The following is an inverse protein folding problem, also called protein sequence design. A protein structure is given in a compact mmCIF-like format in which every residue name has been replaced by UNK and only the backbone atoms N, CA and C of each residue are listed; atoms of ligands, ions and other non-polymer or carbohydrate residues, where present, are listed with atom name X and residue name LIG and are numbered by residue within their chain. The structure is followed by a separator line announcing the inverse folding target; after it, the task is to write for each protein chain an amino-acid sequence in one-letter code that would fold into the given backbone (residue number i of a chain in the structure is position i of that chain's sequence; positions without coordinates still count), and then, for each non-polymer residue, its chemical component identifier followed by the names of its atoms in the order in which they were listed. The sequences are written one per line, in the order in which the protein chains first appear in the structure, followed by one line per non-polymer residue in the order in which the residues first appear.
data_IF_021044890673
#
_entry.id   IF_021044890673
#
_cell.length_a   1.000
_cell.length_b   1.000
_cell.length_c   1.000
_cell.angle_alpha   90.00
_cell.angle_beta   90.00
_cell.angle_gamma   90.00
#
_symmetry.space_group_name_H-M   'P 1'
#
loop_
_entity.id
_entity.type
_entity.pdbx_description
1 polymer ?
#
# COMPACT_ATOMS: atom_id res chain seq x y z
N UNK A 1 12.88 -9.44 2.12
CA UNK A 1 13.14 -10.44 1.07
C UNK A 1 13.93 -11.64 1.98
N UNK A 2 15.14 -11.71 3.12
CA UNK A 2 15.52 -12.60 3.44
C UNK A 2 14.74 -13.46 4.62
N UNK A 3 13.71 -12.24 5.41
CA UNK A 3 12.64 -13.33 5.87
C UNK A 3 11.48 -14.10 4.89
N UNK A 4 11.32 -13.66 4.18
CA UNK A 4 10.31 -13.92 3.20
C UNK A 4 10.79 -15.61 2.39
N UNK A 5 11.67 -15.88 2.08
CA UNK A 5 12.49 -16.64 1.20
C UNK A 5 12.49 -18.20 1.65
N UNK A 6 12.31 -18.05 3.22
CA UNK A 6 12.19 -20.03 4.03
C UNK A 6 10.60 -20.18 3.65
N UNK A 7 9.86 -19.35 3.71
CA UNK A 7 8.63 -19.31 3.18
C UNK A 7 8.00 -19.44 2.20
N UNK A 8 9.09 -19.37 1.53
CA UNK A 8 8.55 -19.08 -0.32
C UNK A 8 9.12 -20.58 -0.53
N UNK A 9 10.35 -21.14 0.14
CA UNK A 9 11.18 -22.40 -0.06
C UNK A 9 10.16 -23.67 0.19
N UNK A 10 9.50 -23.39 1.44
CA UNK A 10 8.34 -24.38 1.89
C UNK A 10 7.43 -24.06 1.20
N UNK A 11 6.81 -23.35 0.43
CA UNK A 11 5.83 -23.06 0.17
C UNK A 11 4.59 -22.72 0.74
N UNK A 12 4.84 -22.08 1.77
CA UNK A 12 3.84 -22.05 3.39
C UNK A 12 2.81 -20.57 3.24
N UNK A 13 2.87 -20.42 2.05
CA UNK A 13 1.89 -19.13 1.37
C UNK A 13 1.35 -19.21 0.70
N UNK A 14 -0.09 -19.06 0.17
CA UNK A 14 -0.45 -18.88 -1.10
C UNK A 14 -0.54 -17.50 -1.65
N UNK A 15 -0.51 -16.28 -0.54
CA UNK A 15 -0.80 -15.20 -1.32
C UNK A 15 0.17 -14.37 -0.50
N UNK A 16 1.11 -13.66 -0.90
CA UNK A 16 2.40 -13.30 0.04
C UNK A 16 1.32 -11.48 0.46
N UNK A 17 1.68 -11.35 1.12
CA UNK A 17 1.25 -10.09 1.98
C UNK A 17 2.63 -9.54 2.22
N UNK A 18 2.69 -7.96 1.74
CA UNK A 18 3.78 -7.14 1.88
C UNK A 18 3.26 -5.76 1.90
N UNK A 19 3.77 -5.26 2.84
CA UNK A 19 3.33 -3.75 3.87
C UNK A 19 4.36 -2.75 3.13
N UNK A 20 3.85 -1.66 2.38
CA UNK A 20 5.07 -1.06 1.83
C UNK A 20 5.13 0.21 2.79
N UNK A 21 4.70 0.47 3.75
CA UNK A 21 5.22 1.37 4.32
C UNK A 21 6.02 0.91 5.63
N UNK A 22 5.93 -0.13 5.82
CA UNK A 22 6.71 -0.64 7.07
C UNK A 22 8.07 -1.38 6.31
N UNK A 23 8.19 -1.45 5.08
CA UNK A 23 9.81 -2.35 3.96
C UNK A 23 10.34 -1.20 3.36
N UNK A 24 9.68 -0.22 2.82
CA UNK A 24 9.54 0.85 2.10
C UNK A 24 9.73 0.14 0.50
N UNK A 25 8.89 1.42 -0.25
CA UNK A 25 8.86 1.09 -1.45
C UNK A 25 9.49 -0.35 -2.70
N UNK A 26 11.12 0.62 -2.39
CA UNK A 26 12.09 -0.39 -3.14
C UNK A 26 12.52 -1.64 -2.84
N UNK A 27 11.66 -1.81 -1.97
CA UNK A 27 12.06 -3.42 -0.73
C UNK A 27 10.86 -4.01 -1.18
N UNK A 28 9.93 -3.55 -0.72
CA UNK A 28 8.66 -4.42 -1.19
C UNK A 28 8.42 -4.91 -2.62
N UNK A 29 8.91 -4.31 -3.73
CA UNK A 29 9.02 -4.39 -5.15
C UNK A 29 9.91 -5.35 -5.28
N UNK A 30 10.75 -5.77 -4.68
CA UNK A 30 11.93 -6.52 -4.66
C UNK A 30 11.16 -8.03 -3.71
N UNK A 31 10.46 -7.59 -3.06
CA UNK A 31 9.37 -8.76 -2.59
C UNK A 31 8.25 -9.50 -3.32
N UNK A 32 7.89 -8.88 -4.34
CA UNK A 32 7.26 -9.13 -5.08
C UNK A 32 7.50 -9.58 -6.45
N UNK A 33 9.16 -9.23 -7.15
CA UNK A 33 9.61 -9.86 -7.87
C UNK A 33 9.87 -10.89 -7.27
N UNK A 34 10.21 -11.29 -5.94
CA UNK A 34 10.99 -12.74 -5.73
C UNK A 34 9.53 -13.78 -5.87
N UNK A 35 8.19 -12.88 -5.33
CA UNK A 35 7.41 -13.50 -5.10
C UNK A 35 6.70 -14.11 -6.51
N UNK A 36 7.02 -13.41 -7.46
CA UNK A 36 6.74 -13.83 -8.89
C UNK A 36 7.65 -15.12 -9.73
N UNK A 37 8.83 -15.36 -8.94
CA UNK A 37 9.89 -16.17 -9.55
C UNK A 37 9.33 -17.60 -8.72
N UNK A 38 8.36 -17.80 -7.65
CA UNK A 38 7.49 -19.06 -7.08
C UNK A 38 6.64 -18.64 -7.77
N UNK A 39 5.65 -18.31 -8.32
CA UNK A 39 4.63 -18.16 -8.83
C UNK A 39 3.70 -17.86 -8.26
N UNK A 40 3.90 -17.05 -7.06
CA UNK A 40 3.12 -16.66 -6.38
C UNK A 40 2.90 -15.07 -6.40
N UNK A 41 1.57 -14.82 -6.03
CA UNK A 41 0.65 -13.74 -6.29
C UNK A 41 0.77 -12.87 -5.03
N UNK A 42 1.00 -11.62 -4.72
CA UNK A 42 0.83 -10.50 -3.88
C UNK A 42 -0.31 -10.40 -3.51
N UNK A 43 -0.74 -9.57 -2.21
CA UNK A 43 -1.73 -8.71 -1.91
C UNK A 43 -0.85 -7.68 -0.70
N UNK A 44 -0.93 -6.37 -1.23
CA UNK A 44 -0.04 -5.53 -0.36
C UNK A 44 -1.16 -5.27 0.90
N UNK A 45 -0.79 -4.91 2.04
CA UNK A 45 -1.24 -4.55 3.25
C UNK A 45 -1.10 -2.91 3.59
N UNK A 46 -2.50 -2.33 3.61
CA UNK A 46 -2.54 -1.18 3.78
C UNK A 46 -3.95 -0.86 5.24
N UNK A 47 -3.87 -0.78 6.28
CA UNK A 47 -4.47 0.14 7.19
C UNK A 47 -4.14 0.68 7.43
N UNK A 48 -3.56 2.08 7.20
CA UNK A 48 -2.85 3.38 7.85
C UNK A 48 -3.44 4.35 7.03
N UNK A 49 -3.43 5.47 6.38
CA UNK A 49 -3.63 6.49 5.67
C UNK A 49 -4.32 6.98 3.88
N UNK A 50 -4.19 7.85 3.60
CA UNK A 50 -4.80 7.94 2.20
C UNK A 50 -3.56 7.80 1.16
N UNK A 51 -2.16 8.17 2.16
CA UNK A 51 -0.72 8.27 1.81
C UNK A 51 -0.31 6.45 1.24
N UNK A 52 -0.85 6.20 2.26
CA UNK A 52 0.03 4.79 2.13
C UNK A 52 -0.79 3.89 1.21
N UNK A 53 -2.61 4.03 0.97
CA UNK A 53 -2.99 3.58 -0.16
C UNK A 53 -2.77 4.08 -1.39
N UNK A 54 -2.31 5.07 -1.53
CA UNK A 54 -1.46 5.04 -2.97
C UNK A 54 -0.21 4.81 -3.38
N UNK A 55 0.73 4.79 -2.12
CA UNK A 55 1.94 3.86 -2.38
C UNK A 55 1.58 2.84 -2.88
N UNK A 56 0.73 2.21 -2.19
CA UNK A 56 0.70 0.67 -2.27
C UNK A 56 -0.21 0.40 -3.85
N UNK A 57 -0.92 1.67 -4.39
CA UNK A 57 -1.40 1.81 -5.70
C UNK A 57 -0.20 1.88 -6.65
N UNK A 58 0.68 2.62 -6.70
CA UNK A 58 1.88 2.83 -7.64
C UNK A 58 2.72 1.62 -6.98
N UNK A 59 2.80 0.24 -6.18
CA UNK A 59 3.65 -0.77 -6.50
C UNK A 59 2.27 -1.42 -7.12
N UNK A 60 1.11 -1.93 -7.25
CA UNK A 60 -0.03 -2.53 -7.78
C UNK A 60 0.69 -2.13 -8.65
N UNK A 61 0.55 -0.77 -9.72
CA UNK A 61 0.78 -0.31 -10.58
C UNK A 61 2.18 -1.25 -11.73
N UNK A 62 3.30 -1.55 -10.10
CA UNK A 62 4.35 -1.47 -10.74
C UNK A 62 4.98 -3.10 -10.87
N UNK A 63 3.81 -4.02 -10.62
CA UNK A 63 4.16 -5.63 -10.38
C UNK A 63 3.53 -6.34 -11.70
N UNK A 64 3.49 -7.33 -11.84
CA UNK A 64 2.79 -8.20 -12.84
C UNK A 64 1.39 -8.76 -11.89
N UNK A 65 1.78 -9.28 -10.54
CA UNK A 65 1.26 -10.47 -9.58
C UNK A 65 0.42 -9.71 -8.55
N UNK A 66 -0.16 -9.24 -8.59
CA UNK A 66 -1.09 -8.40 -7.94
C UNK A 66 -2.25 -9.53 -7.55
N UNK A 67 -2.45 -9.79 -6.68
CA UNK A 67 -4.12 -10.76 -6.55
C UNK A 67 -5.24 -9.95 -6.32
N UNK A 68 -4.91 -8.90 -5.29
CA UNK A 68 -5.71 -8.01 -4.57
C UNK A 68 -5.28 -6.87 -3.51
N UNK A 69 -5.55 -5.40 -3.23
CA UNK A 69 -5.13 -4.54 -2.22
C UNK A 69 -5.65 -4.12 -1.80
N UNK A 70 -5.89 -4.05 -0.10
CA UNK A 70 -6.32 -3.82 0.65
C UNK A 70 -6.67 -2.23 0.81
N UNK A 71 -7.74 -1.56 0.65
CA UNK A 71 -7.96 0.04 0.98
C UNK A 71 -9.24 -0.28 2.26
N UNK A 72 -8.90 0.53 3.26
CA UNK A 72 -9.75 0.72 4.23
C UNK A 72 -10.42 2.67 4.00
N UNK A 73 -11.43 2.00 3.71
CA UNK A 73 -12.42 3.07 3.08
C UNK A 73 -13.51 3.33 4.14
N UNK A 74 -13.58 2.83 5.48
CA UNK A 74 -14.47 3.24 6.44
C UNK A 74 -13.94 3.36 8.13
N UNK A 75 -13.08 4.70 8.04
CA UNK A 75 -12.14 5.37 9.27
C UNK A 75 -12.61 6.67 9.50
N UNK A 76 -12.21 7.25 10.63
CA UNK A 76 -12.33 8.13 11.10
C UNK A 76 -12.26 9.34 10.39
N UNK A 77 -13.36 10.25 10.16
CA UNK A 77 -13.27 11.51 9.08
C UNK A 77 -12.29 12.40 9.26
N UNK A 78 -11.60 12.29 10.66
CA UNK A 78 -10.47 13.16 10.40
C UNK A 78 -9.34 12.94 9.70
N UNK A 79 -9.09 11.29 9.73
CA UNK A 79 -8.39 10.92 8.52
C UNK A 79 -8.38 11.69 6.94
N UNK A 80 -9.23 11.92 6.89
CA UNK A 80 -9.66 12.87 5.10
C UNK A 80 -9.12 13.70 5.39
N UNK A 81 -8.96 14.86 6.39
CA UNK A 81 -8.52 15.86 6.54
C UNK A 81 -6.85 16.02 6.53
N UNK A 82 -6.45 15.22 6.71
CA UNK A 82 -4.78 14.87 6.84
C UNK A 82 -4.05 14.92 5.48
N UNK A 83 -4.89 14.81 4.31
CA UNK A 83 -4.51 14.74 2.82
C UNK A 83 -5.11 15.32 2.00
N UNK A 84 -4.69 15.80 0.60
CA UNK A 84 -5.23 16.69 -0.55
C UNK A 84 -5.86 16.32 -1.37
N UNK A 85 -5.65 14.93 -1.16
CA UNK A 85 -6.51 13.93 -2.29
C UNK A 85 -6.55 12.69 -1.54
N UNK A 86 -8.04 12.02 -1.70
CA UNK A 86 -8.81 10.81 -0.98
C UNK A 86 -9.00 9.83 -2.24
N UNK A 87 -8.75 8.56 -1.60
CA UNK A 87 -8.65 7.42 -2.86
C UNK A 87 -10.37 7.20 -3.05
N UNK A 88 -10.62 7.48 -4.44
CA UNK A 88 -12.16 7.24 -4.58
C UNK A 88 -12.13 5.79 -4.99
N UNK A 89 -13.12 4.91 -4.31
CA UNK A 89 -13.62 3.40 -4.70
C UNK A 89 -15.13 3.43 -5.88
N UNK A 90 -14.53 3.26 -7.20
CA UNK A 90 -15.57 2.79 -8.30
C UNK A 90 -15.78 1.71 -8.39
N UNK A 91 -16.91 1.03 -8.68
CA UNK A 91 -17.33 -0.56 -9.15
C UNK A 91 -15.94 -1.45 -8.23
N UNK A 92 -15.71 -1.07 -6.84
CA UNK A 92 -14.30 -2.07 -6.20
C UNK A 92 -13.22 -1.66 -7.05
N UNK A 93 -12.87 -0.87 -7.40
CA UNK A 93 -11.73 -0.38 -7.95
C UNK A 93 -11.58 0.82 -7.23
N UNK A 94 -10.11 1.50 -7.54
CA UNK A 94 -9.18 2.83 -7.08
C UNK A 94 -8.42 2.66 -8.42
N UNK A 95 -8.31 4.32 -9.27
CA UNK A 95 -7.64 4.15 -9.77
C UNK A 95 -6.23 5.02 -9.28
N UNK A 96 -5.23 4.87 -10.33
CA UNK A 96 -3.50 4.99 -9.81
C UNK A 96 -3.76 6.26 -10.05
N UNK A 97 -3.15 7.52 -9.12
CA UNK A 97 -3.04 8.93 -9.78
C UNK A 97 -1.79 8.92 -10.78
N UNK A 98 -2.49 9.98 -11.73
CA UNK A 98 -1.57 10.11 -12.82
C UNK A 98 -0.57 11.79 -12.58
N UNK A 99 -0.85 12.29 -11.44
CA UNK A 99 -0.09 13.36 -11.25
C UNK A 99 1.29 12.64 -10.59
N UNK A 100 2.23 13.79 -11.23
CA UNK A 100 3.61 13.46 -10.10
C UNK A 100 3.70 13.29 -8.82
N UNK A 101 4.74 12.23 -8.10
CA UNK A 101 4.65 12.14 -7.37
C UNK A 101 3.68 10.74 -6.51
N UNK A 102 3.49 10.96 -5.19
CA UNK A 102 2.15 10.19 -5.45
C UNK A 102 0.90 10.69 -5.82
N UNK A 103 0.63 11.36 -5.68
CA UNK A 103 -1.19 11.42 -6.13
C UNK A 103 -1.71 12.15 -4.53
N UNK A 104 -0.67 12.10 -3.74
CA UNK A 104 -1.75 12.70 -2.63
C UNK A 104 -0.04 13.37 -1.52
N UNK A 105 -0.56 14.18 -1.28
CA UNK A 105 0.37 15.19 0.37
C UNK A 105 -0.25 15.19 1.26
N UNK A 106 0.52 15.26 2.28
CA UNK A 106 0.17 15.64 4.32
C UNK A 106 -0.70 17.22 3.89
N UNK A 107 -1.68 17.34 4.48
CA UNK A 107 -1.76 18.61 4.81
C UNK A 107 -1.45 19.13 6.28
N UNK A 108 -0.23 19.51 6.29
CA UNK A 108 0.42 20.55 7.39
C UNK A 108 -0.38 20.91 8.50
N UNK A 109 -1.38 21.50 8.08
CA UNK A 109 -2.15 22.12 8.75
C UNK A 109 -3.24 21.73 9.64
N UNK A 110 -3.46 20.14 9.06
CA UNK A 110 -4.85 19.26 9.51
C UNK A 110 -3.88 17.94 10.68
N UNK A 111 -2.32 18.44 10.25
CA UNK A 111 -1.40 17.26 10.98
C UNK A 111 -1.21 17.85 12.57
N UNK A 112 -1.16 19.35 12.52
CA UNK A 112 -0.88 20.20 13.67
C UNK A 112 -2.19 19.96 14.50
N UNK A 113 -3.49 20.14 13.87
CA UNK A 113 -4.61 20.35 14.61
C UNK A 113 -4.71 18.74 15.35
N UNK A 114 -4.49 17.79 14.41
CA UNK A 114 -4.42 16.24 14.74
C UNK A 114 -3.47 15.84 15.80
N UNK A 115 -2.27 16.68 15.90
CA UNK A 115 -0.57 16.87 16.44
C UNK A 115 -1.18 15.83 18.23
N UNK A 116 -0.56 14.46 18.10
CA UNK A 116 -0.71 14.04 19.49
C UNK A 116 -0.21 14.75 20.72
N UNK A 117 -0.45 14.87 21.82
CA UNK A 117 -0.23 15.72 22.91
C UNK A 117 0.53 14.91 23.87
N UNK A 118 0.74 13.46 24.03
CA UNK A 118 1.03 13.41 25.18
C UNK A 118 -0.19 12.04 25.90
#
# INVERSE_FOLDING_TARGET
MRQYQPYFDLRAMDTVKVDVQFQGFSVARKVCDLAETYELNVAPHNFNGHLSTFQSLHLCAAVSNVRIMESDPDSCPWRDELFTVIPEVRDSYIDIPMTPGWGTELDEAAARKYAWKG
#
